data_IF_336783956678
#
_entry.id   IF_336783956678
#
_cell.length_a   1.000
_cell.length_b   1.000
_cell.length_c   1.000
_cell.angle_alpha   90.00
_cell.angle_beta   90.00
_cell.angle_gamma   90.00
#
_symmetry.space_group_name_H-M   'P 1'
#
loop_
_entity.id
_entity.type
_entity.pdbx_description
1 polymer ?
#
# COMPACT_ATOMS: atom_id res chain seq x y z
N UNK A 1 19.34 4.17 3.23
CA UNK A 1 18.01 4.85 4.55
C UNK A 1 17.04 3.39 4.33
N UNK A 2 15.76 3.86 5.18
CA UNK A 2 14.90 3.20 5.48
C UNK A 2 13.63 4.28 5.45
N UNK A 3 12.98 3.87 4.22
CA UNK A 3 11.98 5.06 4.16
C UNK A 3 10.96 5.26 4.52
N UNK A 4 10.14 6.28 5.35
CA UNK A 4 8.75 6.14 5.90
C UNK A 4 9.39 5.40 7.34
N UNK A 5 10.43 5.09 7.96
CA UNK A 5 10.51 4.02 9.17
C UNK A 5 9.56 4.53 10.29
N UNK A 6 9.18 5.19 10.81
CA UNK A 6 8.62 5.97 12.09
C UNK A 6 7.28 5.91 11.76
N UNK A 7 6.45 6.25 10.46
CA UNK A 7 5.40 6.15 9.73
C UNK A 7 4.66 4.60 10.04
N UNK A 8 5.65 3.95 9.46
CA UNK A 8 5.58 2.22 9.55
C UNK A 8 5.44 1.72 11.10
N UNK A 9 6.23 2.00 11.70
CA UNK A 9 6.28 1.71 13.34
C UNK A 9 5.06 2.32 13.84
N UNK A 10 4.57 3.78 13.66
CA UNK A 10 3.33 4.47 14.27
C UNK A 10 2.30 3.13 13.86
N UNK A 11 1.89 2.89 13.08
CA UNK A 11 0.83 2.39 12.03
C UNK A 11 1.07 0.89 12.59
N UNK A 12 2.03 0.17 12.62
CA UNK A 12 2.27 -0.90 13.51
C UNK A 12 1.55 -1.28 14.72
N UNK A 13 1.92 0.11 15.83
CA UNK A 13 1.32 -0.58 16.97
C UNK A 13 -0.39 0.41 16.90
N UNK A 14 -0.42 1.20 16.08
CA UNK A 14 -2.17 1.24 15.89
C UNK A 14 -2.87 -0.11 15.28
N UNK A 15 -2.32 -0.38 14.64
CA UNK A 15 -3.16 -2.16 14.12
C UNK A 15 -2.75 -2.73 15.05
N UNK A 16 -1.83 -2.90 15.79
CA UNK A 16 -1.75 -3.89 16.96
C UNK A 16 -2.85 -3.75 18.12
N UNK A 17 -3.44 -2.43 18.46
CA UNK A 17 -3.98 -1.89 19.06
C UNK A 17 -5.52 -2.11 18.78
N UNK A 18 -5.68 -1.51 18.09
CA UNK A 18 -7.05 -2.35 16.98
C UNK A 18 -7.66 -3.68 17.44
N UNK A 19 -6.89 -4.59 17.68
CA UNK A 19 -6.73 -5.90 17.76
C UNK A 19 -6.56 -6.32 19.47
N UNK A 20 -6.59 -5.13 20.01
CA UNK A 20 -6.03 -5.33 21.82
C UNK A 20 -4.56 -6.17 21.51
N UNK A 21 -3.92 -5.77 21.16
CA UNK A 21 -2.49 -6.57 20.60
C UNK A 21 -1.57 -5.78 21.31
N UNK A 22 -1.22 -5.80 22.88
CA UNK A 22 0.15 -4.69 23.88
C UNK A 22 1.29 -5.02 23.13
N UNK A 23 2.12 -4.56 21.93
CA UNK A 23 3.46 -4.82 21.39
C UNK A 23 4.39 -4.95 23.06
N UNK A 24 5.17 -5.80 23.65
CA UNK A 24 5.78 -5.35 25.06
C UNK A 24 7.12 -4.72 24.54
N UNK A 25 7.28 -3.99 23.38
CA UNK A 25 8.74 -2.99 23.06
C UNK A 25 8.04 -1.30 23.17
N UNK A 26 9.14 -0.88 22.91
CA UNK A 26 9.10 0.77 22.70
C UNK A 26 9.02 0.85 21.33
N UNK A 27 8.44 1.88 20.66
CA UNK A 27 8.49 2.66 19.42
C UNK A 27 10.00 2.33 19.14
N UNK A 28 10.95 3.05 20.04
CA UNK A 28 11.98 2.79 19.44
C UNK A 28 12.70 1.32 19.41
N UNK A 29 13.04 0.69 20.30
CA UNK A 29 12.94 -0.40 19.86
C UNK A 29 12.92 -1.01 18.86
N UNK A 30 11.52 -0.88 18.34
CA UNK A 30 11.07 -1.48 16.97
C UNK A 30 11.59 -0.90 16.15
N UNK A 31 12.37 0.50 16.01
CA UNK A 31 12.87 1.08 14.76
C UNK A 31 14.19 0.77 14.98
N UNK A 32 14.59 0.58 16.05
CA UNK A 32 16.05 -0.34 15.93
C UNK A 32 16.54 -1.38 15.23
N UNK A 33 15.50 -2.20 15.77
CA UNK A 33 15.50 -3.51 15.46
C UNK A 33 15.36 -3.52 13.53
N UNK A 34 14.96 -2.34 13.08
CA UNK A 34 14.76 -2.57 11.79
C UNK A 34 15.90 -1.93 11.19
N UNK A 35 16.45 -1.17 11.81
CA UNK A 35 17.94 -0.56 11.52
C UNK A 35 18.82 -2.41 11.30
N UNK A 36 19.05 -2.64 12.40
CA UNK A 36 20.12 -3.87 12.88
C UNK A 36 19.73 -4.78 11.77
N UNK A 37 18.19 -5.36 11.70
CA UNK A 37 18.14 -6.33 10.77
C UNK A 37 18.86 -6.28 9.27
N UNK A 38 18.93 -4.86 8.32
CA UNK A 38 19.46 -4.53 7.70
C UNK A 38 20.86 -4.61 7.52
N UNK A 39 21.31 -3.79 8.61
CA UNK A 39 22.70 -4.19 8.79
C UNK A 39 23.79 -5.51 9.08
N UNK A 40 23.05 -6.55 10.02
CA UNK A 40 23.72 -7.88 10.45
C UNK A 40 23.45 -8.71 9.04
N UNK A 41 22.52 -8.14 8.13
CA UNK A 41 22.05 -9.23 7.28
C UNK A 41 23.04 -8.62 5.58
N UNK A 42 23.44 -7.28 6.37
CA UNK A 42 24.42 -6.57 5.17
C UNK A 42 23.66 -6.09 3.59
N UNK A 43 22.53 -6.01 4.04
CA UNK A 43 21.52 -6.11 2.74
C UNK A 43 21.95 -4.38 2.05
N UNK A 44 21.79 -4.41 1.24
CA UNK A 44 21.72 -2.37 0.23
C UNK A 44 20.63 -2.71 0.08
N UNK A 45 19.52 -3.44 -0.99
CA UNK A 45 18.47 -3.28 -0.78
C UNK A 45 17.53 -4.16 -0.31
N UNK A 46 16.66 -3.85 0.69
CA UNK A 46 15.84 -4.76 1.38
C UNK A 46 14.55 -4.59 1.08
N UNK A 47 13.18 -5.27 1.44
CA UNK A 47 11.88 -5.25 1.78
C UNK A 47 12.07 -6.07 3.08
N UNK A 48 11.39 -4.63 4.21
CA UNK A 48 11.51 -5.27 5.65
C UNK A 48 9.99 -5.24 6.37
N UNK A 49 9.66 -6.35 7.11
CA UNK A 49 8.41 -6.92 7.30
C UNK A 49 8.49 -7.05 8.65
N UNK A 50 8.36 -5.79 9.64
CA UNK A 50 7.69 -6.05 11.58
C UNK A 50 6.28 -6.40 11.36
N UNK A 51 6.27 -7.90 12.45
CA UNK A 51 5.01 -8.43 12.58
C UNK A 51 4.89 -8.59 13.97
N UNK A 52 3.37 -8.37 14.40
CA UNK A 52 3.03 -8.43 15.99
C UNK A 52 2.14 -9.74 15.96
N UNK A 53 2.77 -10.83 16.88
CA UNK A 53 1.11 -11.85 17.33
C UNK A 53 1.19 -12.69 18.35
N UNK A 54 0.13 -13.34 18.73
CA UNK A 54 -0.01 -14.20 19.60
C UNK A 54 0.62 -15.51 19.67
N UNK A 55 1.14 -15.31 20.78
CA UNK A 55 1.54 -16.93 20.91
C UNK A 55 0.88 -17.97 20.85
N UNK A 56 1.61 -19.08 21.46
CA UNK A 56 0.80 -20.72 21.31
C UNK A 56 0.42 -21.21 22.35
N UNK A 57 0.27 -20.10 23.58
CA UNK A 57 0.08 -20.68 25.21
C UNK A 57 -1.58 -21.30 25.29
N UNK A 58 -2.08 -21.32 24.18
CA UNK A 58 -3.33 -21.25 24.24
C UNK A 58 -4.34 -21.22 23.00
N UNK A 59 -5.73 -22.08 22.80
CA UNK A 59 -6.19 -22.34 21.68
C UNK A 59 -7.60 -21.33 22.06
N UNK A 60 -8.20 -21.12 20.35
CA UNK A 60 -9.56 -20.69 20.60
C UNK A 60 -9.34 -19.02 20.34
N UNK A 61 -10.36 -18.12 20.81
CA UNK A 61 -10.39 -16.83 20.52
C UNK A 61 -10.28 -15.74 21.56
N UNK A 62 -9.75 -16.29 22.97
CA UNK A 62 -9.18 -15.80 24.11
C UNK A 62 -8.03 -15.18 24.40
N UNK A 63 -7.63 -14.30 23.90
CA UNK A 63 -6.00 -13.37 23.69
C UNK A 63 -5.79 -12.96 24.51
N UNK A 64 -6.08 -13.07 25.96
CA UNK A 64 -5.75 -12.24 27.45
C UNK A 64 -4.70 -13.18 28.24
N UNK A 65 -4.77 -14.45 27.23
CA UNK A 65 -3.26 -15.15 28.51
C UNK A 65 -2.15 -15.62 27.29
N UNK A 66 -2.76 -14.61 26.16
CA UNK A 66 -1.06 -15.17 24.99
C UNK A 66 -0.44 -13.84 24.83
N UNK A 67 1.01 -14.41 25.65
CA UNK A 67 2.17 -13.77 25.14
C UNK A 67 2.04 -13.00 23.46
N UNK A 68 2.55 -11.75 23.54
CA UNK A 68 2.59 -11.19 22.28
C UNK A 68 4.38 -10.96 21.51
N UNK A 69 4.00 -11.43 20.52
CA UNK A 69 5.54 -11.96 19.65
C UNK A 69 5.62 -10.72 18.83
N UNK A 70 6.45 -9.92 18.62
CA UNK A 70 7.44 -9.29 17.69
C UNK A 70 8.43 -9.78 17.03
N UNK A 71 8.67 -9.85 15.56
CA UNK A 71 9.74 -9.92 14.73
C UNK A 71 9.93 -8.98 13.42
N UNK A 72 11.14 -8.74 13.16
CA UNK A 72 11.21 -8.09 11.93
C UNK A 72 12.62 -8.89 11.26
N UNK A 73 11.68 -9.05 9.97
CA UNK A 73 12.26 -10.12 8.93
C UNK A 73 12.57 -8.74 7.65
N UNK A 74 13.68 -8.68 7.21
CA UNK A 74 14.55 -8.20 5.96
C UNK A 74 14.64 -8.97 4.84
N UNK A 75 14.71 -9.02 3.65
CA UNK A 75 15.08 -9.64 2.59
C UNK A 75 15.48 -9.18 1.36
N UNK A 76 16.42 -9.19 0.51
CA UNK A 76 16.35 -8.76 -1.26
C UNK A 76 14.66 -9.15 -1.72
N UNK A 77 13.78 -7.90 -2.47
CA UNK A 77 12.95 -8.50 -2.82
C UNK A 77 12.92 -7.48 -4.47
N UNK A 78 12.95 -8.65 -5.18
CA UNK A 78 13.48 -7.69 -6.34
C UNK A 78 12.14 -7.21 -6.66
N UNK A 79 11.62 -5.79 -7.35
CA UNK A 79 10.41 -5.33 -8.12
C UNK A 79 9.37 -6.44 -8.05
N UNK A 80 8.68 -5.84 -7.19
CA UNK A 80 6.93 -6.75 -6.98
C UNK A 80 6.55 -6.77 -8.48
N UNK A 81 6.23 -5.90 -9.34
CA UNK A 81 6.10 -5.90 -10.44
C UNK A 81 6.71 -6.26 -11.87
N UNK A 82 7.08 -6.43 -12.49
CA UNK A 82 7.72 -6.91 -13.87
C UNK A 82 8.16 -5.03 -14.43
N UNK A 83 9.31 -4.64 -14.55
CA UNK A 83 9.72 -3.24 -15.35
C UNK A 83 8.98 -3.13 -16.57
N UNK A 84 8.76 -3.62 -17.17
CA UNK A 84 7.97 -3.17 -18.24
C UNK A 84 6.31 -2.55 -17.72
N UNK A 85 5.56 -3.68 -16.79
CA UNK A 85 4.37 -2.77 -16.01
C UNK A 85 4.50 -1.38 -15.58
N UNK A 86 6.02 -0.80 -14.89
CA UNK A 86 6.19 0.64 -14.85
C UNK A 86 6.01 1.63 -15.43
N UNK A 87 5.55 1.56 -16.77
CA UNK A 87 5.56 1.87 -18.16
C UNK A 87 4.54 1.60 -19.11
N UNK A 88 4.13 0.59 -19.10
CA UNK A 88 2.99 0.18 -20.18
C UNK A 88 2.00 -0.06 -19.11
N UNK A 89 1.88 -0.15 -17.70
CA UNK A 89 0.48 -0.35 -16.56
C UNK A 89 0.15 -1.39 -16.82
N UNK A 90 -0.78 -2.35 -16.23
CA UNK A 90 -1.37 -3.35 -15.96
C UNK A 90 -2.28 -3.36 -15.93
N UNK A 91 -3.32 -4.36 -16.30
CA UNK A 91 -4.81 -4.83 -16.64
C UNK A 91 -4.96 -5.48 -15.04
N UNK A 92 -6.16 -4.75 -15.19
CA UNK A 92 -6.57 -4.95 -13.78
C UNK A 92 -8.30 -5.56 -13.81
N UNK A 93 -8.50 -6.41 -13.08
CA UNK A 93 -9.97 -6.98 -13.21
C UNK A 93 -11.19 -6.21 -11.84
N UNK A 94 -12.17 -6.04 -12.11
CA UNK A 94 -13.14 -5.61 -11.10
C UNK A 94 -13.83 -6.81 -11.03
N UNK A 95 -13.06 -7.02 -9.29
CA UNK A 95 -13.47 -8.64 -8.16
C UNK A 95 -14.72 -8.50 -7.80
N UNK A 96 -14.98 -9.56 -8.06
CA UNK A 96 -16.57 -10.11 -7.51
C UNK A 96 -16.58 -9.72 -5.89
N UNK A 97 -15.39 -9.79 -5.40
CA UNK A 97 -14.97 -9.94 -4.06
C UNK A 97 -14.98 -8.66 -3.35
N UNK A 98 -15.92 -7.96 -2.44
CA UNK A 98 -16.30 -6.40 -1.98
C UNK A 98 -14.99 -6.90 -0.16
N UNK A 99 -14.58 -5.49 -0.71
CA UNK A 99 -13.50 -4.87 0.81
C UNK A 99 -14.91 -4.77 2.09
N UNK A 100 -14.70 -5.21 3.14
CA UNK A 100 -15.24 -6.04 4.60
C UNK A 100 -16.05 -4.35 4.81
N UNK A 101 -16.83 -4.02 5.42
CA UNK A 101 -17.87 -2.87 6.04
C UNK A 101 -16.60 -2.10 6.86
N UNK A 102 -16.94 -0.68 6.75
CA UNK A 102 -16.98 0.23 7.49
C UNK A 102 -16.21 0.26 9.17
N UNK A 103 -15.33 -0.59 9.77
CA UNK A 103 -15.56 -0.70 11.00
C UNK A 103 -13.94 -0.70 11.16
N UNK A 104 -13.18 -0.23 12.68
CA UNK A 104 -11.35 0.18 12.91
C UNK A 104 -10.98 -0.83 12.26
N UNK A 105 -11.64 -1.82 12.74
CA UNK A 105 -10.78 -3.36 12.30
C UNK A 105 -10.46 -3.62 10.81
N UNK A 106 -11.41 -3.07 9.98
CA UNK A 106 -10.88 -3.71 8.50
C UNK A 106 -10.09 -2.33 7.95
N UNK A 107 -9.92 -1.44 8.86
CA UNK A 107 -9.05 -0.26 8.44
C UNK A 107 -7.55 -0.33 8.93
N UNK A 108 -7.79 -1.42 9.90
CA UNK A 108 -5.94 -1.65 10.33
C UNK A 108 -5.32 -2.59 9.63
N UNK A 109 -3.76 -2.80 9.59
CA UNK A 109 -3.19 -3.53 8.95
C UNK A 109 -3.04 -5.10 9.67
N UNK A 110 -4.28 -5.75 9.56
CA UNK A 110 -4.08 -7.04 10.20
C UNK A 110 -4.21 -7.87 9.04
N UNK A 111 -3.17 -9.19 9.32
CA UNK A 111 -3.44 -10.01 8.73
C UNK A 111 -4.68 -11.15 8.24
N UNK A 112 -5.90 -10.81 9.07
CA UNK A 112 -6.96 -11.33 8.62
C UNK A 112 -7.77 -10.46 7.73
N UNK A 113 -7.71 -9.73 7.58
CA UNK A 113 -8.19 -8.57 6.47
C UNK A 113 -7.73 -8.70 5.13
N UNK A 114 -6.74 -9.64 5.07
CA UNK A 114 -5.89 -9.95 3.50
C UNK A 114 -6.60 -11.44 2.95
N UNK A 115 -7.59 -11.80 3.71
CA UNK A 115 -8.10 -13.26 3.07
C UNK A 115 -9.26 -12.79 1.92
N UNK A 116 -9.73 -11.81 1.96
CA UNK A 116 -10.20 -10.83 0.83
C UNK A 116 -9.18 -10.41 -0.07
N UNK A 117 -8.33 -9.89 -0.24
CA UNK A 117 -7.22 -10.08 -1.08
C UNK A 117 -6.94 -11.05 -1.93
N UNK A 118 -6.56 -11.95 -1.05
CA UNK A 118 -6.01 -13.15 -1.55
C UNK A 118 -7.23 -13.50 -2.61
N UNK A 119 -8.63 -13.55 -2.35
CA UNK A 119 -9.25 -14.22 -3.42
C UNK A 119 -9.48 -13.57 -4.34
N UNK A 120 -9.90 -12.36 -4.19
CA UNK A 120 -9.88 -11.16 -5.15
C UNK A 120 -8.63 -11.07 -6.41
N UNK A 121 -7.70 -11.21 -5.57
CA UNK A 121 -6.10 -11.39 -6.84
C UNK A 121 -6.20 -12.85 -7.50
N UNK A 122 -6.75 -13.44 -6.91
CA UNK A 122 -6.96 -14.75 -7.46
C UNK A 122 -7.75 -15.56 -8.63
N UNK A 123 -8.79 -14.80 -8.12
CA UNK A 123 -9.78 -14.65 -9.02
C UNK A 123 -9.50 -13.56 -10.16
N UNK A 124 -8.68 -12.11 -10.14
CA UNK A 124 -7.78 -11.94 -11.00
C UNK A 124 -7.16 -12.56 -12.33
N UNK A 125 -6.09 -13.07 -11.57
CA UNK A 125 -5.22 -13.93 -12.15
C UNK A 125 -5.82 -14.95 -13.08
N UNK A 126 -6.76 -15.80 -12.47
CA UNK A 126 -7.38 -16.96 -12.99
C UNK A 126 -7.99 -16.71 -14.47
N UNK A 127 -8.24 -15.48 -14.24
CA UNK A 127 -9.13 -14.35 -15.76
C UNK A 127 -7.93 -13.98 -16.24
N UNK A 128 -6.82 -13.81 -16.02
CA UNK A 128 -5.96 -13.85 -16.95
C UNK A 128 -5.32 -12.08 -17.07
N UNK A 129 -5.85 -11.39 -15.53
CA UNK A 129 -5.30 -10.18 -15.42
C UNK A 129 -4.40 -10.43 -14.15
N UNK A 130 -3.89 -8.60 -14.15
CA UNK A 130 -2.69 -8.83 -13.06
C UNK A 130 -3.05 -8.41 -11.67
N UNK A 131 -3.60 -7.70 -11.44
CA UNK A 131 -4.11 -7.11 -10.37
C UNK A 131 -5.73 -7.36 -10.15
N UNK A 132 -6.52 -6.90 -9.12
CA UNK A 132 -7.52 -6.92 -8.40
C UNK A 132 -8.22 -5.38 -8.59
N UNK A 133 -9.20 -4.59 -8.54
CA UNK A 133 -9.75 -3.64 -8.15
C UNK A 133 -10.92 -4.41 -6.78
N UNK A 134 -11.13 -3.76 -6.15
CA UNK A 134 -12.62 -3.84 -5.43
C UNK A 134 -13.09 -3.08 -5.11
N UNK A 135 -14.38 -2.96 -4.64
CA UNK A 135 -15.58 -2.20 -4.30
C UNK A 135 -15.97 -2.31 -2.80
N UNK A 136 -16.32 -1.36 -2.52
CA UNK A 136 -16.79 -1.26 -0.79
C UNK A 136 -18.35 -2.15 -1.03
N UNK A 137 -18.51 -1.92 0.70
CA UNK A 137 -20.24 -2.35 0.82
C UNK A 137 -20.97 -1.83 0.14
N UNK A 138 -21.17 -0.60 -0.73
CA UNK A 138 -22.19 0.48 -0.84
C UNK A 138 -21.61 0.92 -2.47
N UNK A 139 -20.73 -0.13 -3.19
CA UNK A 139 -20.45 -0.27 -4.13
C UNK A 139 -19.81 0.93 -5.22
N UNK A 140 -18.65 1.64 -4.04
CA UNK A 140 -17.90 2.53 -4.53
C UNK A 140 -15.96 1.67 -4.71
N UNK A 141 -15.37 2.02 -5.43
CA UNK A 141 -13.86 2.02 -5.70
C UNK A 141 -13.35 1.56 -4.42
N UNK A 142 -12.57 1.07 -3.65
CA UNK A 142 -11.97 0.64 -2.25
C UNK A 142 -10.70 0.69 -2.62
N UNK A 143 -10.19 0.05 -2.67
CA UNK A 143 -8.21 -0.39 -3.17
C UNK A 143 -8.03 -1.74 -4.05
N UNK A 144 -7.10 -2.30 -4.22
CA UNK A 144 -6.69 -3.16 -5.14
C UNK A 144 -6.33 -3.99 -4.02
N UNK A 145 -5.84 -5.46 -4.28
CA UNK A 145 -6.01 -6.24 -3.42
C UNK A 145 -4.91 -6.46 -2.17
N UNK A 146 -3.81 -5.05 -2.43
CA UNK A 146 -2.81 -4.72 -1.51
C UNK A 146 -2.11 -3.24 -1.62
N UNK A 147 -2.91 -2.45 -2.69
CA UNK A 147 -2.67 -1.47 -3.02
C UNK A 147 -3.85 -0.53 -2.98
N UNK A 148 -3.32 0.71 -2.63
CA UNK A 148 -4.31 1.85 -2.68
C UNK A 148 -4.44 2.52 -3.85
N UNK A 149 -5.70 3.00 -4.26
CA UNK A 149 -6.00 3.35 -6.00
C UNK A 149 -5.80 5.01 -6.01
N UNK A 150 -5.83 5.36 -7.29
CA UNK A 150 -5.99 6.64 -7.96
C UNK A 150 -6.29 6.90 -9.33
N UNK A 151 -6.82 7.94 -9.70
CA UNK A 151 -7.29 8.26 -10.86
C UNK A 151 -6.86 9.66 -11.16
N UNK A 152 -6.30 10.27 -12.47
CA UNK A 152 -6.04 10.97 -12.81
C UNK A 152 -7.52 11.57 -13.87
N UNK A 153 -8.28 12.64 -13.36
CA UNK A 153 -8.99 12.96 -14.36
C UNK A 153 -9.41 15.01 -14.67
N UNK A 154 -8.94 15.22 -15.89
CA UNK A 154 -8.70 16.81 -16.04
C UNK A 154 -7.41 17.51 -15.47
N UNK A 155 -6.86 16.88 -14.86
CA UNK A 155 -5.71 17.14 -14.55
C UNK A 155 -5.87 17.32 -12.86
N UNK A 156 -6.84 16.73 -12.77
CA UNK A 156 -6.91 16.46 -10.78
C UNK A 156 -6.77 14.76 -10.44
N UNK A 157 -6.06 14.79 -9.48
CA UNK A 157 -5.65 13.49 -8.69
C UNK A 157 -6.90 13.39 -7.84
N UNK A 158 -7.27 11.92 -7.78
CA UNK A 158 -8.30 11.86 -7.05
C UNK A 158 -8.18 10.00 -6.15
N UNK A 159 -8.52 10.10 -4.65
CA UNK A 159 -8.53 8.77 -4.53
C UNK A 159 -9.52 8.36 -3.51
N UNK A 160 -10.06 6.73 -3.44
CA UNK A 160 -11.03 6.48 -2.35
C UNK A 160 -10.81 7.07 -0.99
N UNK A 161 -12.09 7.69 -0.20
CA UNK A 161 -12.22 7.94 1.07
C UNK A 161 -11.49 6.75 1.53
N UNK A 162 -11.02 6.95 3.23
CA UNK A 162 -10.39 6.06 4.45
C UNK A 162 -11.20 5.17 4.53
N UNK A 163 -12.91 5.11 4.46
CA UNK A 163 -13.62 4.65 5.02
C UNK A 163 -13.65 2.84 4.66
N UNK A 164 -12.94 2.46 3.99
CA UNK A 164 -12.85 1.35 2.91
C UNK A 164 -11.80 0.63 2.78
N UNK A 165 -10.98 1.54 3.09
CA UNK A 165 -9.36 1.14 2.55
C UNK A 165 -8.19 1.07 3.25
N UNK A 166 -7.37 0.88 3.46
CA UNK A 166 -5.82 1.78 4.32
C UNK A 166 -5.42 2.21 4.37
N UNK A 167 -5.23 3.46 4.99
CA UNK A 167 -4.67 4.51 5.32
C UNK A 167 -2.61 3.78 4.84
N UNK A 168 -2.76 4.53 3.32
CA UNK A 168 -1.36 3.72 2.98
C UNK A 168 -0.46 4.82 3.21
N UNK A 169 0.73 3.78 3.55
CA UNK A 169 2.24 5.29 3.74
C UNK A 169 2.40 5.60 2.13
N UNK A 170 2.42 5.15 1.11
CA UNK A 170 2.87 5.11 0.24
C UNK A 170 1.60 6.11 -0.48
N UNK A 171 0.13 6.02 0.11
CA UNK A 171 -0.91 6.76 -0.37
C UNK A 171 -0.61 8.26 0.26
N UNK A 172 -0.23 8.14 1.25
CA UNK A 172 0.17 9.63 2.19
C UNK A 172 1.07 10.70 1.26
N UNK A 173 2.40 10.12 1.52
CA UNK A 173 3.45 10.28 0.38
C UNK A 173 3.11 10.75 -1.58
N UNK A 174 2.34 10.53 -2.27
CA UNK A 174 1.56 10.51 -3.22
C UNK A 174 1.30 11.43 -3.40
N UNK A 175 0.15 11.74 -1.97
CA UNK A 175 -0.82 13.16 -1.80
C UNK A 175 0.47 14.36 -1.99
N UNK A 176 1.07 13.89 -0.13
CA UNK A 176 2.56 14.86 -0.49
C UNK A 176 2.97 15.87 -1.21
N UNK A 177 3.72 14.48 -1.81
CA UNK A 177 4.41 14.77 -3.34
C UNK A 177 2.82 15.69 -4.20
N UNK A 178 2.49 15.00 -4.75
CA UNK A 178 1.31 15.81 -5.47
C UNK A 178 1.03 16.99 -4.79
N UNK A 179 0.87 17.72 -4.09
CA UNK A 179 0.56 18.57 -3.26
C UNK A 179 1.76 20.10 -3.77
N UNK A 180 3.28 19.21 -3.48
CA UNK A 180 4.73 19.97 -3.74
C UNK A 180 5.04 20.04 -5.30
N UNK A 181 4.31 19.58 -6.23
CA UNK A 181 4.06 19.77 -7.34
C UNK A 181 3.06 20.59 -8.02
N UNK A 182 2.24 20.99 -7.16
CA UNK A 182 1.08 21.73 -7.56
C UNK A 182 -0.21 20.91 -8.39
N UNK A 183 -0.12 19.69 -7.80
CA UNK A 183 -1.29 18.59 -8.65
C UNK A 183 -2.49 18.77 -7.98
N UNK A 184 -3.79 19.50 -8.08
CA UNK A 184 -4.76 19.87 -7.47
C UNK A 184 -5.40 17.89 -7.05
N UNK A 185 -5.28 18.12 -5.39
CA UNK A 185 -6.00 16.67 -5.04
C UNK A 185 -7.13 16.32 -4.14
N UNK A 186 -8.34 15.60 -4.41
CA UNK A 186 -9.28 15.32 -3.46
C UNK A 186 -9.60 14.32 -2.89
N UNK A 187 -10.46 13.76 -2.00
CA UNK A 187 -10.90 12.49 -1.66
C UNK A 187 -12.21 12.74 -2.76
N UNK A 188 -12.41 11.75 -3.54
CA UNK A 188 -14.02 10.92 -3.83
C UNK A 188 -14.65 9.77 -3.39
N UNK A 189 -15.11 9.77 -3.23
CA UNK A 189 -16.08 8.20 -3.95
C UNK A 189 -16.34 8.02 -5.18
N UNK A 190 -15.61 7.10 -5.69
CA UNK A 190 -15.41 6.38 -6.96
C UNK A 190 -15.75 5.90 -7.83
N UNK A 191 -16.93 6.02 -8.83
CA UNK A 191 -17.58 4.78 -9.20
C UNK A 191 -16.73 3.88 -10.27
N UNK A 192 -17.08 2.88 -10.50
CA UNK A 192 -16.43 2.37 -11.65
C UNK A 192 -16.38 3.13 -12.84
N UNK A 193 -17.93 3.88 -13.21
CA UNK A 193 -17.71 4.83 -14.58
C UNK A 193 -16.84 6.15 -14.16
N UNK A 194 -16.57 6.67 -12.86
CA UNK A 194 -14.87 7.49 -13.07
C UNK A 194 -13.96 6.63 -13.08
N UNK A 195 -13.68 5.27 -12.96
CA UNK A 195 -12.31 4.96 -13.57
C UNK A 195 -12.43 4.80 -14.31
N UNK A 196 -13.28 4.40 -15.45
CA UNK A 196 -13.46 4.32 -16.87
C UNK A 196 -13.28 5.63 -18.07
N UNK A 197 -13.95 6.49 -17.34
CA UNK A 197 -13.66 8.19 -17.86
C UNK A 197 -12.67 8.90 -17.58
N UNK A 198 -11.70 8.27 -16.82
CA UNK A 198 -10.50 8.31 -15.93
C UNK A 198 -9.71 8.80 -17.34
N UNK A 199 -8.61 10.16 -17.05
CA UNK A 199 -7.58 10.23 -18.60
C UNK A 199 -6.18 8.83 -18.23
N UNK A 200 -5.96 8.99 -16.58
CA UNK A 200 -5.09 8.11 -15.86
C UNK A 200 -5.87 7.44 -14.66
N UNK A 201 -4.97 6.32 -14.27
CA UNK A 201 -4.97 5.49 -12.81
C UNK A 201 -3.85 4.46 -12.97
N UNK A 202 -3.54 4.38 -11.34
CA UNK A 202 -2.70 3.83 -10.92
C UNK A 202 -2.51 3.33 -9.59
N UNK A 203 -2.12 2.13 -8.90
CA UNK A 203 -1.72 1.65 -7.73
C UNK A 203 -0.72 2.51 -6.92
N UNK A 204 -1.11 2.62 -5.43
CA UNK A 204 0.36 3.01 -4.71
C UNK A 204 0.00 1.89 -3.58
N UNK A 205 1.37 1.33 -3.18
CA UNK A 205 1.89 0.52 -2.24
C UNK A 205 3.50 0.43 -2.00
N UNK A 206 3.75 -0.26 -0.77
CA UNK A 206 4.85 -0.40 -0.29
C UNK A 206 5.87 -1.32 -1.01
N UNK A 207 5.18 -2.66 -1.31
CA UNK A 207 6.01 -3.57 -2.73
C UNK A 207 5.42 -2.97 -3.91
N UNK A 208 4.47 -2.42 -4.31
CA UNK A 208 3.69 -2.36 -5.29
C UNK A 208 4.57 -0.81 -6.18
N UNK A 209 4.69 -0.03 -5.10
CA UNK A 209 5.59 1.41 -5.56
C UNK A 209 4.41 2.06 -6.14
N UNK A 210 4.22 2.17 -7.18
CA UNK A 210 4.05 3.25 -7.96
C UNK A 210 3.32 2.74 -9.21
N UNK A 211 2.11 1.79 -9.66
CA UNK A 211 1.68 1.21 -10.78
C UNK A 211 0.88 1.97 -11.86
N UNK A 212 0.90 1.98 -13.15
CA UNK A 212 0.33 2.70 -13.68
C UNK A 212 -0.91 1.21 -14.03
N UNK A 213 -2.23 1.69 -13.66
CA UNK A 213 -3.67 0.88 -14.80
C UNK A 213 -3.37 1.46 -16.51
N UNK A 214 -3.34 0.53 -16.80
CA UNK A 214 -3.78 0.62 -18.78
C UNK A 214 -5.38 0.34 -18.53
N UNK A 215 -6.20 -1.29 -17.97
CA UNK A 215 -6.96 -1.27 -18.47
C UNK A 215 -8.23 -2.08 -16.97
N UNK A 216 -9.51 -1.64 -17.02
CA UNK A 216 -10.07 -2.38 -16.54
C UNK A 216 -11.15 -3.14 -16.92
N UNK A 217 -10.99 -4.62 -16.68
CA UNK A 217 -12.11 -5.47 -17.13
C UNK A 217 -11.99 -5.96 -18.87
N UNK A 218 -10.46 -5.18 -19.44
CA UNK A 218 -10.45 -4.87 -20.66
C UNK A 218 -10.58 -4.01 -21.14
N UNK A 219 -11.19 -2.53 -20.41
CA UNK A 219 -11.69 -1.37 -21.17
C UNK A 219 -10.21 -0.49 -20.90
N UNK A 220 -9.46 -0.57 -21.64
CA UNK A 220 -9.18 1.28 -21.87
C UNK A 220 -9.30 2.19 -20.77
N UNK A 221 -7.96 2.41 -20.09
CA UNK A 221 -8.26 3.80 -19.03
C UNK A 221 -7.21 4.97 -19.78
N UNK A 222 -7.85 5.95 -20.05
CA UNK A 222 -7.53 7.17 -21.21
C UNK A 222 -6.64 6.64 -22.17
N UNK A 223 -5.45 6.86 -22.06
CA UNK A 223 -4.98 6.09 -23.31
C UNK A 223 -4.80 4.67 -23.63
N UNK A 224 -4.83 4.07 -22.64
CA UNK A 224 -4.12 2.31 -22.10
C UNK A 224 -2.57 2.79 -22.12
N UNK A 225 -1.90 3.76 -21.86
CA UNK A 225 -0.74 3.94 -21.21
C UNK A 225 -0.41 4.50 -19.95
N UNK A 226 0.71 4.56 -19.65
CA UNK A 226 1.46 5.71 -18.66
C UNK A 226 0.91 6.85 -18.67
N UNK A 227 -0.40 7.68 -18.11
CA UNK A 227 -0.27 9.10 -18.31
C UNK A 227 0.76 9.95 -17.23
N UNK A 228 1.02 11.20 -17.94
CA UNK A 228 2.17 12.31 -17.89
C UNK A 228 2.27 12.49 -16.31
N UNK A 229 0.76 12.65 -15.27
CA UNK A 229 0.44 12.95 -13.76
C UNK A 229 1.62 11.84 -13.11
N UNK A 230 0.65 10.50 -13.75
CA UNK A 230 1.36 9.08 -13.44
C UNK A 230 2.80 9.28 -13.19
N UNK A 231 3.38 9.63 -14.37
CA UNK A 231 5.03 9.41 -15.20
C UNK A 231 5.24 10.63 -13.51
N UNK A 232 5.17 11.44 -13.38
CA UNK A 232 5.84 12.51 -12.60
C UNK A 232 5.62 12.14 -11.51
N UNK A 233 4.47 11.81 -10.52
CA UNK A 233 4.36 11.23 -9.62
C UNK A 233 5.43 10.08 -9.05
N UNK A 234 5.32 9.01 -9.99
CA UNK A 234 6.05 8.03 -10.22
C UNK A 234 7.76 8.52 -9.87
N UNK A 235 8.12 9.21 -11.03
CA UNK A 235 9.62 9.17 -11.03
C UNK A 235 9.92 9.96 -9.79
N UNK A 236 9.06 10.84 -9.34
CA UNK A 236 9.55 11.47 -8.05
C UNK A 236 9.42 10.93 -6.79
N UNK A 237 8.49 10.15 -6.80
CA UNK A 237 8.51 8.91 -5.57
C UNK A 237 9.79 8.48 -5.48
N UNK A 238 10.11 8.14 -6.74
CA UNK A 238 11.67 6.85 -6.73
C UNK A 238 12.42 7.94 -6.15
N UNK A 239 12.79 9.07 -6.78
CA UNK A 239 13.59 9.66 -6.76
C UNK A 239 14.08 10.18 -5.07
N UNK A 240 13.00 10.25 -4.39
CA UNK A 240 12.64 10.83 -2.96
C UNK A 240 12.93 9.64 -2.11
N UNK A 241 12.71 8.04 -2.70
CA UNK A 241 12.51 6.64 -1.68
C UNK A 241 14.67 6.14 -2.39
N UNK A 242 15.00 6.76 -2.69
CA UNK A 242 16.60 6.50 -3.35
C UNK A 242 17.30 7.65 -2.62
N UNK A 243 16.92 8.77 -1.95
CA UNK A 243 17.24 10.27 -1.46
C UNK A 243 17.91 10.67 -2.71
N UNK A 244 17.80 10.83 -3.40
CA UNK A 244 18.47 11.19 -5.13
C UNK A 244 17.46 12.76 -5.06
N UNK A 245 16.19 12.76 -4.22
CA UNK A 245 16.25 14.39 -4.52
C UNK A 245 16.13 15.18 -3.26
N UNK A 246 16.12 14.59 -1.76
CA UNK A 246 16.52 15.17 -0.46
C UNK A 246 17.11 14.47 0.21
N UNK A 247 18.38 14.31 0.42
CA UNK A 247 18.78 13.13 1.35
C UNK A 247 18.60 13.93 3.01
N UNK A 248 17.89 14.99 3.34
CA UNK A 248 17.51 15.55 4.47
C UNK A 248 16.36 15.64 5.00
N UNK A 249 15.76 14.91 3.89
CA UNK A 249 13.91 14.70 4.19
C UNK A 249 13.89 13.45 5.33
N UNK A 250 13.00 14.20 6.03
CA UNK A 250 12.55 13.63 7.43
C UNK A 250 12.08 12.30 6.85
N UNK A 251 11.71 11.85 5.91
CA UNK A 251 10.95 10.11 5.22
C UNK A 251 12.12 9.34 5.02
N UNK A 252 13.33 9.80 5.11
CA UNK A 252 14.58 8.69 5.20
C UNK A 252 15.11 8.78 6.90
N UNK A 253 15.34 7.45 7.09
CA UNK A 253 16.32 7.10 8.12
C UNK A 253 17.42 6.36 8.02
N UNK A 254 18.38 6.66 8.25
CA UNK A 254 19.79 6.13 7.98
C UNK A 254 20.17 5.08 8.39
N UNK A 255 20.84 4.00 8.18
CA UNK A 255 21.34 2.80 9.06
C UNK A 255 22.66 2.56 9.33
N UNK A 256 22.85 3.72 9.40
CA UNK A 256 24.48 3.82 9.22
C UNK A 256 24.92 4.45 10.53
#
# INVERSE_FOLDING_TARGET
>A
SVFRLHDHTERLFKSASTVNMAIPYTLEDINKAHIEVIQVNNLQEAYIRPMCFYGSEGMGLRADNLNVHTMVAAWEWPSYMDPEAREKGIKVKLSSYKRQVKNPVSNAKVNGNYVHSIVALTEALEAGFDEALMLDADGYIAEGSGENFFIVKDGVLSSPNLDSCLDGITRRTIIELAEELNIPFQVKQLTVQDVLDADESFFSGTAAEVVPINSLDGQSIGTGLRGPITEKLQQTYFDQVRGERDLNSPWLTFTN
#
